data_IF_883686176887
#
_entry.id   IF_883686176887
#
_cell.length_a   1.000
_cell.length_b   1.000
_cell.length_c   1.000
_cell.angle_alpha   90.00
_cell.angle_beta   90.00
_cell.angle_gamma   90.00
#
_symmetry.space_group_name_H-M   'P 1'
#
loop_
_entity.id
_entity.type
_entity.pdbx_description
1 polymer ?
#
# COMPACT_ATOMS: atom_id res chain seq x y z
N UNK A 1 -39.71 14.75 11.52
CA UNK A 1 -39.31 14.03 10.33
C UNK A 1 -37.45 14.22 10.45
N UNK A 2 -36.70 13.09 10.31
CA UNK A 2 -35.42 13.44 10.45
C UNK A 2 -34.71 13.02 9.00
N UNK A 3 -34.47 13.90 8.95
CA UNK A 3 -33.57 13.84 7.00
C UNK A 3 -32.22 13.20 7.73
N UNK A 4 -31.70 12.01 7.30
CA UNK A 4 -30.60 11.48 7.71
C UNK A 4 -29.57 12.02 6.23
N UNK A 5 -28.73 13.32 6.83
CA UNK A 5 -27.61 13.92 6.26
C UNK A 5 -26.68 12.14 5.50
N UNK A 6 -26.95 12.19 4.23
CA UNK A 6 -26.22 11.42 3.39
C UNK A 6 -24.45 11.53 3.74
N UNK A 7 -24.25 10.53 4.24
CA UNK A 7 -22.45 10.54 4.41
C UNK A 7 -22.16 10.09 2.63
N UNK A 8 -21.34 11.83 2.45
CA UNK A 8 -20.35 11.77 1.53
C UNK A 8 -19.31 11.00 2.09
N UNK A 9 -18.88 10.38 1.78
CA UNK A 9 -17.37 9.71 2.07
C UNK A 9 -16.27 10.76 1.85
N UNK A 10 -15.74 11.31 2.38
CA UNK A 10 -14.73 12.15 2.14
C UNK A 10 -13.90 11.34 0.93
N UNK A 11 -13.66 12.49 -0.17
CA UNK A 11 -12.51 11.26 -1.25
C UNK A 11 -10.94 11.24 -0.75
N UNK A 12 -10.16 10.58 -0.60
CA UNK A 12 -9.23 10.41 -0.11
C UNK A 12 -8.43 11.48 -0.19
N UNK A 13 -7.88 11.99 1.43
CA UNK A 13 -7.52 13.19 1.91
C UNK A 13 -5.82 12.86 0.63
N UNK A 14 -5.28 13.98 0.84
CA UNK A 14 -3.79 14.43 0.16
C UNK A 14 -3.19 13.54 0.83
N UNK A 15 -3.10 13.68 2.18
CA UNK A 15 -2.16 12.45 3.04
C UNK A 15 -2.19 11.29 2.55
N UNK A 16 -3.55 10.54 2.32
CA UNK A 16 -3.83 8.85 1.86
C UNK A 16 -3.56 8.60 0.26
N UNK A 17 -3.52 9.36 -0.36
CA UNK A 17 -3.23 9.51 -2.02
C UNK A 17 -1.40 10.03 -1.58
N UNK A 18 -0.41 10.37 -0.93
CA UNK A 18 0.68 10.56 -0.83
C UNK A 18 1.11 9.08 -0.15
N UNK A 19 0.63 8.63 0.95
CA UNK A 19 0.96 7.46 1.24
C UNK A 19 0.82 6.15 0.33
N UNK A 20 -0.02 6.15 -0.06
CA UNK A 20 -0.57 5.28 -1.39
C UNK A 20 0.62 5.04 -2.34
N UNK A 21 0.82 6.43 -2.88
CA UNK A 21 1.36 6.61 -4.25
C UNK A 21 3.41 6.33 -3.55
N UNK A 22 3.89 6.30 -2.26
CA UNK A 22 4.88 6.25 -1.74
C UNK A 22 4.82 4.57 -1.11
N UNK A 23 4.02 3.83 -0.94
CA UNK A 23 4.15 2.81 -0.60
C UNK A 23 3.79 2.08 -1.77
N UNK A 24 3.23 2.07 -3.21
CA UNK A 24 3.77 2.01 -4.64
C UNK A 24 5.15 2.09 -4.87
N UNK A 25 5.79 2.95 -4.87
CA UNK A 25 7.30 3.34 -5.30
C UNK A 25 8.29 2.59 -4.07
N UNK A 26 8.08 2.24 -3.13
CA UNK A 26 8.79 1.09 -2.45
C UNK A 26 8.76 -0.16 -2.78
N UNK A 27 7.60 -0.82 -3.31
CA UNK A 27 7.56 -1.87 -3.99
C UNK A 27 7.24 -2.22 -5.21
N UNK A 28 7.81 -0.93 -6.25
CA UNK A 28 8.05 -1.10 -7.39
C UNK A 28 6.79 -1.12 -8.39
N UNK A 29 5.49 -1.01 -7.94
CA UNK A 29 4.56 -1.29 -8.75
C UNK A 29 3.49 -0.28 -8.84
N UNK A 30 2.53 -0.09 -10.64
CA UNK A 30 2.10 0.77 -11.17
C UNK A 30 0.83 1.30 -10.29
N UNK A 31 0.52 2.31 -10.72
CA UNK A 31 -0.77 3.00 -9.68
C UNK A 31 -2.03 2.34 -10.15
N UNK A 32 -2.25 1.27 -11.57
CA UNK A 32 -3.42 0.89 -11.51
C UNK A 32 -3.31 -0.77 -10.90
N UNK A 33 -1.67 -1.17 -10.33
CA UNK A 33 -1.72 -2.44 -9.77
C UNK A 33 -2.31 -3.04 -8.66
N UNK A 34 -3.36 -4.24 -9.40
CA UNK A 34 -3.93 -5.00 -8.52
C UNK A 34 -3.68 -5.64 -7.18
N UNK A 35 -4.66 -6.34 -6.69
CA UNK A 35 -4.01 -6.71 -5.40
C UNK A 35 -3.06 -8.04 -6.04
N UNK A 36 -3.16 -8.79 -7.05
CA UNK A 36 -2.09 -9.51 -7.09
C UNK A 36 -0.70 -9.26 -7.50
N UNK A 37 -0.83 -8.27 -8.04
CA UNK A 37 0.51 -7.62 -8.54
C UNK A 37 1.16 -7.00 -7.61
N UNK A 38 0.20 -6.66 -6.25
CA UNK A 38 1.36 -5.94 -5.37
C UNK A 38 2.02 -7.12 -4.35
N UNK A 39 1.24 -8.28 -4.13
CA UNK A 39 1.56 -9.49 -3.66
C UNK A 39 2.78 -9.81 -4.64
N UNK A 40 2.81 -9.73 -5.89
CA UNK A 40 4.03 -10.09 -6.85
C UNK A 40 5.46 -9.44 -6.29
N UNK A 41 5.10 -8.13 -6.33
CA UNK A 41 6.22 -7.00 -5.81
C UNK A 41 6.83 -7.33 -4.40
N UNK A 42 6.05 -7.26 -3.52
CA UNK A 42 6.16 -7.35 -2.28
C UNK A 42 7.06 -8.53 -2.23
N UNK A 43 7.09 -9.72 -3.10
CA UNK A 43 8.24 -11.38 -2.38
C UNK A 43 8.98 -11.07 -3.29
N UNK A 44 8.93 -9.99 -4.49
CA UNK A 44 10.65 -9.70 -5.38
C UNK A 44 11.13 -8.70 -4.44
N UNK A 45 10.49 -7.54 -3.29
CA UNK A 45 11.04 -6.38 -2.93
C UNK A 45 11.81 -7.25 -1.64
N UNK A 46 10.91 -8.37 -0.82
CA UNK A 46 11.53 -8.64 0.37
C UNK A 46 12.47 -9.51 0.03
N UNK A 47 13.04 -10.39 -0.91
CA UNK A 47 14.07 -11.11 -1.19
C UNK A 47 15.03 -10.15 -1.65
N UNK A 48 14.86 -8.97 -2.19
CA UNK A 48 15.91 -8.29 -2.29
C UNK A 48 16.45 -7.72 -1.02
N UNK A 49 15.40 -7.37 -0.33
CA UNK A 49 16.23 -6.30 1.29
C UNK A 49 15.73 -7.23 2.45
N UNK A 50 16.20 -8.74 2.13
CA UNK A 50 16.16 -9.90 3.66
C UNK A 50 17.68 -9.52 3.77
N UNK A 51 18.01 -9.88 4.94
CA UNK A 51 19.23 -9.38 5.70
C UNK A 51 19.90 -10.76 5.12
N UNK A 52 19.81 -12.01 4.95
CA UNK A 52 20.62 -12.62 4.22
C UNK A 52 21.33 -12.39 2.90
N UNK A 53 20.59 -11.50 2.13
CA UNK A 53 21.44 -10.98 0.92
C UNK A 53 22.06 -9.38 1.05
N UNK A 54 22.22 -8.76 2.63
CA UNK A 54 22.57 -7.81 2.61
C UNK A 54 21.48 -6.71 2.90
N UNK A 55 20.05 -6.48 3.17
CA UNK A 55 19.31 -5.82 3.54
C UNK A 55 18.99 -5.78 4.94
N UNK A 56 17.80 -4.97 5.54
CA UNK A 56 17.88 -5.35 6.93
C UNK A 56 16.49 -5.27 7.19
N UNK A 57 16.31 -5.89 8.51
CA UNK A 57 14.98 -6.11 9.29
C UNK A 57 13.65 -4.63 9.15
N UNK A 58 14.72 -3.61 9.43
CA UNK A 58 13.59 -2.38 8.69
C UNK A 58 13.08 -2.33 7.12
N UNK A 59 14.03 -2.59 6.52
CA UNK A 59 13.51 -2.40 5.18
C UNK A 59 12.04 -3.59 4.73
N UNK A 60 12.37 -4.92 5.31
CA UNK A 60 11.40 -5.96 5.28
C UNK A 60 10.22 -5.33 5.93
N UNK A 61 10.06 -4.61 7.28
CA UNK A 61 8.96 -4.24 7.66
C UNK A 61 8.21 -3.38 6.90
N UNK A 62 9.45 -1.95 6.17
CA UNK A 62 8.84 -1.30 5.42
C UNK A 62 8.36 -1.77 4.40
N UNK A 63 8.56 -2.55 3.53
CA UNK A 63 7.62 -3.29 2.54
C UNK A 63 7.14 -4.36 2.79
N UNK A 64 6.30 -4.45 3.86
CA UNK A 64 5.09 -5.28 4.36
C UNK A 64 4.36 -3.89 5.09
N UNK A 65 4.65 -3.24 5.80
CA UNK A 65 3.70 -1.87 5.89
C UNK A 65 3.60 -1.57 4.29
N UNK A 66 4.21 -1.23 3.36
CA UNK A 66 3.51 -0.47 1.94
C UNK A 66 2.69 -1.32 1.14
N UNK A 67 2.78 -2.65 1.49
CA UNK A 67 1.77 -3.86 1.32
C UNK A 67 0.85 -3.56 1.68
N UNK A 68 0.84 -3.87 3.08
CA UNK A 68 -0.42 -3.81 3.84
C UNK A 68 -1.78 -2.33 3.83
N UNK A 69 -0.69 -1.29 3.64
CA UNK A 69 -1.51 0.25 2.94
C UNK A 69 -2.32 0.33 1.84
N UNK A 70 -1.33 -0.76 0.86
CA UNK A 70 -2.03 -0.83 -0.46
C UNK A 70 -3.32 -1.93 -0.48
N UNK A 71 -3.07 -2.80 0.17
CA UNK A 71 -4.40 -3.88 0.51
C UNK A 71 -5.63 -3.47 0.78
N UNK A 72 -5.44 -2.41 2.32
CA UNK A 72 -6.35 -1.86 2.58
C UNK A 72 -7.01 -0.74 1.67
N UNK A 73 -6.40 -0.25 0.96
CA UNK A 73 -7.07 0.78 0.16
C UNK A 73 -7.67 0.15 -0.95
N UNK A 74 -7.01 -1.31 -1.57
CA UNK A 74 -7.92 -1.57 -2.45
C UNK A 74 -9.15 -2.68 -1.88
N UNK A 75 -9.37 -2.45 -0.81
CA UNK A 75 -10.50 -3.08 -0.42
C UNK A 75 -11.48 -2.01 0.01
N UNK A 76 -11.07 -0.79 0.21
CA UNK A 76 -12.13 0.62 0.54
C UNK A 76 -12.53 0.93 -0.81
N UNK A 77 -11.62 0.76 -1.83
CA UNK A 77 -11.91 1.18 -2.70
C UNK A 77 -13.29 0.70 -4.08
#
# INVERSE_FOLDING_TARGET
MGYGIGQTKPGPSFAEIHANTQARALLGVAEGAGRREILDAHRRVVAQVHPDRGGSNEKVHEANAARDLLLSRLNDA
#
